data_IF_535329499624
#
_entry.id   IF_535329499624
#
_cell.length_a   1.000
_cell.length_b   1.000
_cell.length_c   1.000
_cell.angle_alpha   90.00
_cell.angle_beta   90.00
_cell.angle_gamma   90.00
#
_symmetry.space_group_name_H-M   'P 1'
#
loop_
_entity.id
_entity.type
_entity.pdbx_description
1 polymer ?
#
# COMPACT_ATOMS: atom_id res chain seq x y z
N UNK A 1 5.89 52.57 23.60
CA UNK A 1 6.57 51.36 22.58
C UNK A 1 5.57 50.11 22.56
N UNK A 2 4.57 50.01 22.94
CA UNK A 2 3.92 48.64 22.71
C UNK A 2 3.59 47.79 21.72
N UNK A 3 3.45 48.23 20.25
CA UNK A 3 3.24 47.73 19.55
C UNK A 3 4.04 46.36 18.61
N UNK A 4 5.35 46.24 19.13
CA UNK A 4 6.38 45.71 18.50
C UNK A 4 5.79 43.96 19.31
N UNK A 5 5.38 44.18 20.50
CA UNK A 5 5.48 42.62 21.42
C UNK A 5 4.29 42.01 21.02
N UNK A 6 3.10 42.84 21.15
CA UNK A 6 2.20 41.94 20.67
C UNK A 6 2.12 41.85 18.84
N UNK A 7 2.62 42.22 17.83
CA UNK A 7 3.29 41.26 16.48
C UNK A 7 3.41 40.14 16.90
N UNK A 8 4.76 40.13 17.47
CA UNK A 8 5.96 39.18 17.54
C UNK A 8 4.96 38.05 18.38
N UNK A 9 3.90 38.22 19.54
CA UNK A 9 3.23 37.29 20.02
C UNK A 9 1.89 36.59 19.06
N UNK A 10 1.74 37.32 18.38
CA UNK A 10 0.92 36.99 17.51
C UNK A 10 1.32 35.85 16.15
N UNK A 11 2.71 36.34 16.16
CA UNK A 11 3.16 35.27 14.91
C UNK A 11 3.64 34.30 15.69
N UNK A 12 4.21 34.32 16.59
CA UNK A 12 4.31 33.10 17.43
C UNK A 12 3.26 32.15 17.40
N UNK A 13 2.00 32.74 18.61
CA UNK A 13 1.05 31.75 18.43
C UNK A 13 0.36 31.10 16.66
N UNK A 14 0.27 32.28 15.88
CA UNK A 14 -0.03 31.28 14.63
C UNK A 14 1.01 30.48 14.01
N UNK A 15 2.66 30.78 14.36
CA UNK A 15 3.21 29.78 13.49
C UNK A 15 3.00 28.22 14.26
N UNK A 16 2.96 28.61 15.68
CA UNK A 16 2.61 27.05 16.65
C UNK A 16 1.28 26.61 16.31
N UNK A 17 0.35 27.25 16.22
CA UNK A 17 -0.76 26.58 15.61
C UNK A 17 -0.65 25.53 14.24
N UNK A 18 -0.08 26.45 13.17
CA UNK A 18 0.25 25.82 12.14
C UNK A 18 0.82 24.66 12.12
N UNK A 19 2.29 24.68 13.14
CA UNK A 19 2.80 23.57 13.96
C UNK A 19 1.86 22.44 14.27
N UNK A 20 0.95 22.97 14.91
CA UNK A 20 -0.01 21.86 15.28
C UNK A 20 -1.15 21.45 14.26
N UNK A 21 -1.42 22.07 13.12
CA UNK A 21 -1.87 21.52 12.02
C UNK A 21 -1.73 20.12 11.42
N UNK A 22 -0.21 20.40 11.53
CA UNK A 22 0.53 19.57 10.40
C UNK A 22 0.73 18.19 11.74
N UNK A 23 0.45 17.93 12.97
CA UNK A 23 0.50 16.89 13.62
C UNK A 23 -1.05 16.12 13.49
N UNK A 24 -1.80 16.60 13.68
CA UNK A 24 -2.85 15.90 13.53
C UNK A 24 -3.23 15.56 12.38
N UNK A 25 -2.21 14.43 11.46
CA UNK A 25 -2.77 14.29 10.55
C UNK A 25 -3.25 12.98 11.01
N UNK A 26 -4.78 12.37 10.89
CA UNK A 26 -5.18 10.88 10.98
C UNK A 26 -4.84 10.13 10.08
N UNK A 27 -4.29 9.48 10.95
CA UNK A 27 -4.12 8.05 9.92
C UNK A 27 -5.29 7.57 8.99
N UNK A 28 -6.06 7.77 9.61
CA UNK A 28 -7.81 7.39 9.00
C UNK A 28 -8.21 7.79 7.51
N UNK A 29 -8.50 7.04 6.68
CA UNK A 29 -9.33 7.93 5.40
C UNK A 29 -10.60 8.87 6.15
N UNK A 30 -11.41 7.80 6.77
CA UNK A 30 -12.48 8.52 7.38
C UNK A 30 -12.17 10.27 7.75
N UNK A 31 -11.60 10.37 8.38
CA UNK A 31 -10.57 11.22 9.17
C UNK A 31 -10.57 12.76 8.05
N UNK A 32 -9.65 11.94 7.17
CA UNK A 32 -9.46 13.00 5.89
C UNK A 32 -10.40 13.00 5.33
N UNK A 33 -11.27 12.10 4.88
CA UNK A 33 -12.84 12.35 4.46
C UNK A 33 -13.21 13.30 4.71
N UNK A 34 -13.51 13.21 6.20
CA UNK A 34 -14.68 14.48 7.11
C UNK A 34 -14.00 15.85 7.02
N UNK A 35 -12.50 15.75 7.50
CA UNK A 35 -12.12 17.24 7.20
C UNK A 35 -12.08 17.62 5.71
N UNK A 36 -11.72 16.73 4.37
CA UNK A 36 -12.02 17.26 3.43
C UNK A 36 -12.91 18.01 2.76
N UNK A 37 -13.88 16.63 3.16
CA UNK A 37 -15.63 16.91 2.95
C UNK A 37 -15.94 17.94 3.56
N UNK A 38 -15.71 18.30 4.75
CA UNK A 38 -16.02 19.25 5.84
C UNK A 38 -15.67 20.76 5.02
N UNK A 39 -14.27 20.83 5.09
CA UNK A 39 -13.88 22.16 4.17
C UNK A 39 -14.15 22.41 2.82
N UNK A 40 -14.71 21.67 2.32
CA UNK A 40 -14.84 21.83 0.47
C UNK A 40 -16.72 22.18 0.79
N UNK A 41 -17.55 21.13 1.87
CA UNK A 41 -18.59 21.51 1.87
C UNK A 41 -19.04 22.95 2.24
N UNK A 42 -17.98 23.53 3.66
CA UNK A 42 -18.23 24.82 3.80
C UNK A 42 -17.83 25.30 3.41
N UNK A 43 -16.81 25.46 1.92
CA UNK A 43 -16.65 26.62 1.19
C UNK A 43 -17.68 26.74 0.16
N UNK A 44 -18.21 25.65 -0.37
CA UNK A 44 -19.54 25.14 -1.31
C UNK A 44 -20.42 26.01 0.02
N UNK A 45 -21.08 25.74 0.60
CA UNK A 45 -22.32 26.11 1.47
C UNK A 45 -22.58 27.60 1.87
N UNK A 46 -20.90 28.24 2.62
CA UNK A 46 -20.61 29.83 2.45
C UNK A 46 -21.02 30.24 1.02
N UNK A 47 -20.61 30.05 0.00
CA UNK A 47 -21.06 30.69 -1.31
C UNK A 47 -22.50 30.85 -1.08
N UNK A 48 -23.64 29.60 -1.39
CA UNK A 48 -24.97 30.00 -1.45
C UNK A 48 -25.63 30.35 -0.50
N UNK A 49 -24.76 30.27 0.69
CA UNK A 49 -25.19 30.91 2.39
C UNK A 49 -25.24 32.54 2.22
N UNK A 50 -24.23 32.86 1.03
CA UNK A 50 -24.35 34.43 1.17
C UNK A 50 -25.50 34.90 0.17
N UNK A 51 -25.65 33.95 -1.16
CA UNK A 51 -26.63 33.96 -2.00
C UNK A 51 -28.33 34.62 -1.39
N UNK A 52 -28.10 33.81 0.04
CA UNK A 52 -29.55 33.91 1.13
C UNK A 52 -29.51 35.34 1.96
N UNK A 53 -28.10 35.94 2.28
CA UNK A 53 -28.00 36.70 2.74
C UNK A 53 -27.11 35.72 4.75
N UNK A 54 -26.61 34.75 4.28
CA UNK A 54 -26.45 34.00 5.75
C UNK A 54 -24.97 33.18 5.27
N UNK A 55 -24.12 33.82 5.00
CA UNK A 55 -22.85 33.15 4.70
C UNK A 55 -22.16 32.10 5.58
N UNK A 56 -22.16 32.82 7.17
CA UNK A 56 -22.41 31.91 8.06
C UNK A 56 -23.28 30.08 8.14
N UNK A 57 -24.22 30.39 8.35
CA UNK A 57 -25.13 29.35 8.37
C UNK A 57 -25.22 28.75 7.32
N UNK A 58 -24.60 28.85 6.19
CA UNK A 58 -24.56 27.93 4.98
C UNK A 58 -23.47 27.24 4.95
N UNK A 59 -22.04 27.96 5.03
CA UNK A 59 -20.77 26.82 5.94
C UNK A 59 -20.91 26.17 6.97
N UNK A 60 -21.93 26.50 7.52
CA UNK A 60 -21.68 25.36 9.32
C UNK A 60 -22.77 24.11 8.47
N UNK A 61 -23.86 24.51 7.71
CA UNK A 61 -24.74 23.48 7.66
C UNK A 61 -24.13 22.64 6.67
N UNK A 62 -23.18 23.39 5.28
CA UNK A 62 -22.70 22.84 4.07
C UNK A 62 -21.19 22.18 4.47
N UNK A 63 -20.23 22.26 5.57
CA UNK A 63 -19.71 21.90 6.34
C UNK A 63 -19.58 20.81 7.21
N UNK A 64 -21.11 21.09 8.28
CA UNK A 64 -21.60 19.83 8.66
C UNK A 64 -22.03 18.54 7.65
N UNK A 65 -22.66 18.99 6.95
CA UNK A 65 -23.09 17.70 6.18
C UNK A 65 -22.01 16.72 4.98
N UNK A 66 -21.28 17.71 4.75
CA UNK A 66 -19.97 17.57 3.84
C UNK A 66 -18.70 16.62 4.45
N UNK A 67 -18.70 17.20 6.03
CA UNK A 67 -17.99 16.19 6.82
C UNK A 67 -18.50 14.74 7.27
N UNK A 68 -19.95 14.96 7.77
CA UNK A 68 -20.55 13.74 8.11
C UNK A 68 -20.59 12.16 6.18
N UNK A 69 -20.44 13.11 5.51
CA UNK A 69 -20.68 12.29 4.18
C UNK A 69 -19.14 11.84 3.98
N UNK A 70 -18.00 12.76 3.91
CA UNK A 70 -16.73 12.45 3.95
C UNK A 70 -16.22 11.12 4.70
N UNK A 71 -16.79 11.49 6.36
CA UNK A 71 -15.94 10.41 7.00
C UNK A 71 -17.40 9.38 7.20
N UNK A 72 -18.35 9.07 6.61
CA UNK A 72 -19.15 7.92 6.01
C UNK A 72 -18.46 6.70 5.12
N UNK A 73 -17.60 7.63 3.98
CA UNK A 73 -16.83 6.97 2.61
C UNK A 73 -15.72 6.67 3.29
N UNK A 74 -15.05 7.42 4.10
CA UNK A 74 -13.33 7.24 4.33
C UNK A 74 -13.67 5.84 5.55
N UNK A 75 -14.74 5.51 6.07
CA UNK A 75 -14.57 4.62 6.65
C UNK A 75 -14.74 3.06 6.27
N UNK A 76 -15.27 3.14 4.57
CA UNK A 76 -15.33 1.75 3.99
C UNK A 76 -13.76 1.91 3.53
N UNK A 77 -13.13 3.23 3.08
CA UNK A 77 -11.93 2.61 2.64
C UNK A 77 -10.51 2.43 3.43
N UNK A 78 -11.25 2.96 4.65
CA UNK A 78 -10.17 2.09 6.01
C UNK A 78 -9.75 0.48 6.37
N UNK A 79 -11.08 -0.06 6.25
CA UNK A 79 -11.55 -1.32 5.81
C UNK A 79 -10.58 -2.21 4.75
N UNK A 80 -11.02 -1.36 3.44
CA UNK A 80 -10.10 -1.98 2.47
C UNK A 80 -8.80 -2.07 2.54
N UNK A 81 -8.46 -0.93 2.87
CA UNK A 81 -6.88 -0.55 3.18
C UNK A 81 -6.56 -1.56 4.45
N UNK A 82 -7.05 -2.08 5.72
CA UNK A 82 -6.52 -3.03 6.44
C UNK A 82 -6.71 -3.98 5.75
N UNK A 83 -7.41 -4.77 4.83
CA UNK A 83 -7.53 -5.95 4.47
C UNK A 83 -6.58 -6.17 3.19
N UNK A 84 -6.53 -4.99 2.27
CA UNK A 84 -5.48 -5.37 1.09
C UNK A 84 -3.86 -5.19 2.04
N UNK A 85 -3.51 -4.76 2.66
CA UNK A 85 -2.40 -4.67 3.37
C UNK A 85 -2.20 -5.90 4.16
N UNK A 86 -3.02 -6.38 4.48
CA UNK A 86 -3.42 -8.13 4.64
C UNK A 86 -2.85 -9.24 3.92
N UNK A 87 -3.37 -8.89 2.83
CA UNK A 87 -3.24 -9.84 1.52
C UNK A 87 -1.64 -9.47 1.20
N UNK A 88 -1.01 -7.84 1.06
CA UNK A 88 -0.08 -8.20 0.30
C UNK A 88 1.18 -8.84 1.48
N UNK A 89 0.64 -8.29 2.62
CA UNK A 89 1.57 -9.31 3.49
C UNK A 89 1.81 -10.46 3.74
N UNK A 90 0.56 -11.38 2.98
CA UNK A 90 0.43 -12.71 3.06
C UNK A 90 1.59 -12.53 1.58
N UNK A 91 1.46 -12.00 0.42
CA UNK A 91 1.88 -12.10 -0.83
C UNK A 91 3.55 -11.60 -0.84
N UNK A 92 3.62 -11.23 0.49
CA UNK A 92 5.30 -10.56 0.66
C UNK A 92 6.19 -12.00 1.08
N UNK A 93 5.81 -13.28 1.93
CA UNK A 93 5.86 -13.95 2.38
C UNK A 93 6.42 -15.12 1.32
N UNK A 94 5.79 -14.95 -0.28
CA UNK A 94 5.81 -16.10 -1.22
C UNK A 94 6.77 -15.18 -2.10
N UNK A 95 7.88 -16.32 -1.81
CA UNK A 95 9.04 -16.23 -3.55
C UNK A 95 8.33 -16.06 -4.70
N UNK A 96 8.06 -14.80 -4.82
CA UNK A 96 7.10 -14.63 -6.50
C UNK A 96 8.72 -14.66 -7.42
N UNK A 97 8.63 -16.35 -7.68
CA UNK A 97 9.84 -16.68 -8.84
C UNK A 97 9.68 -15.84 -10.23
N UNK A 98 9.65 -14.21 -10.14
CA UNK A 98 9.17 -13.29 -11.33
C UNK A 98 10.22 -13.48 -12.32
N UNK A 99 11.15 -14.48 -12.02
CA UNK A 99 12.14 -14.12 -12.88
C UNK A 99 12.82 -15.91 -13.18
N UNK A 100 12.10 -17.01 -13.05
CA UNK A 100 11.99 -18.24 -13.16
C UNK A 100 11.24 -19.19 -14.01
N UNK A 101 11.94 -19.41 -14.84
CA UNK A 101 11.38 -19.60 -16.56
C UNK A 101 10.63 -21.31 -16.10
N UNK A 102 9.04 -21.46 -16.26
CA UNK A 102 8.22 -22.42 -16.08
C UNK A 102 8.14 -23.53 -17.15
N UNK A 103 7.51 -24.30 -16.65
CA UNK A 103 7.97 -25.10 -18.47
C UNK A 103 7.06 -24.94 -19.72
N UNK A 104 5.40 -24.36 -18.67
CA UNK A 104 4.19 -23.39 -19.50
C UNK A 104 5.37 -22.43 -20.33
N UNK A 105 6.20 -21.47 -20.03
CA UNK A 105 6.85 -20.82 -21.18
C UNK A 105 7.48 -21.42 -21.77
N UNK A 106 8.75 -22.40 -21.42
CA UNK A 106 9.81 -22.80 -22.70
C UNK A 106 8.31 -23.84 -23.58
N UNK A 107 7.45 -23.97 -23.64
CA UNK A 107 6.31 -24.70 -24.19
C UNK A 107 6.01 -23.55 -25.57
N UNK A 108 5.71 -23.00 -24.36
CA UNK A 108 5.13 -21.33 -25.40
C UNK A 108 5.80 -21.15 -26.56
N UNK A 109 7.38 -20.36 -25.79
CA UNK A 109 8.18 -20.46 -26.78
C UNK A 109 8.69 -21.06 -27.87
N UNK A 110 8.43 -22.39 -27.66
CA UNK A 110 8.81 -23.57 -28.63
C UNK A 110 7.47 -23.59 -29.82
N UNK A 111 6.34 -23.96 -28.78
CA UNK A 111 5.04 -23.27 -30.22
C UNK A 111 5.13 -21.96 -30.80
N UNK A 112 5.74 -21.16 -30.01
CA UNK A 112 5.65 -19.67 -31.10
C UNK A 112 6.70 -19.75 -31.97
N UNK A 113 7.76 -20.59 -32.04
CA UNK A 113 9.04 -20.82 -33.10
C UNK A 113 10.17 -20.10 -32.59
N UNK A 114 10.30 -19.61 -31.45
CA UNK A 114 11.38 -19.44 -30.64
C UNK A 114 12.65 -20.01 -31.25
N UNK A 115 13.74 -19.45 -31.75
CA UNK A 115 15.25 -20.46 -31.77
C UNK A 115 16.00 -20.92 -30.64
N UNK A 116 15.48 -22.22 -30.69
CA UNK A 116 16.18 -23.45 -29.50
C UNK A 116 17.39 -22.28 -28.84
N UNK A 117 18.44 -21.99 -29.03
CA UNK A 117 19.62 -21.04 -28.45
C UNK A 117 19.19 -20.01 -27.48
N UNK A 118 17.91 -19.15 -28.11
CA UNK A 118 17.43 -18.33 -27.23
C UNK A 118 16.40 -19.14 -26.03
N UNK A 119 16.10 -20.34 -26.45
CA UNK A 119 15.01 -20.99 -24.84
C UNK A 119 16.19 -21.20 -24.26
N UNK A 120 17.31 -21.78 -24.62
CA UNK A 120 18.22 -22.46 -24.02
C UNK A 120 19.27 -21.42 -22.98
N UNK A 121 19.28 -20.29 -23.77
CA UNK A 121 20.03 -18.89 -22.96
C UNK A 121 18.88 -18.09 -22.01
N UNK A 122 17.50 -18.28 -22.47
CA UNK A 122 16.45 -17.79 -21.26
C UNK A 122 16.78 -18.56 -19.95
N UNK A 123 16.91 -20.29 -20.62
CA UNK A 123 16.58 -21.25 -19.06
C UNK A 123 17.98 -21.08 -18.33
N UNK A 124 18.99 -20.31 -18.85
CA UNK A 124 20.58 -20.80 -18.56
C UNK A 124 20.54 -19.24 -17.30
N UNK A 125 19.78 -18.05 -18.08
CA UNK A 125 19.84 -16.78 -17.35
C UNK A 125 18.68 -16.78 -16.26
N UNK A 126 17.58 -16.93 -16.65
CA UNK A 126 16.70 -17.29 -15.33
C UNK A 126 16.03 -18.45 -15.18
N UNK A 127 16.90 -19.95 -14.85
CA UNK A 127 16.79 -20.79 -14.44
C UNK A 127 15.03 -21.38 -14.64
N UNK A 128 15.22 -22.78 -13.96
CA UNK A 128 13.98 -23.61 -13.30
C UNK A 128 12.86 -22.43 -12.58
N UNK A 129 11.83 -22.31 -12.81
CA UNK A 129 10.78 -22.53 -11.70
C UNK A 129 10.66 -23.77 -10.41
N UNK A 130 11.08 -24.90 -10.92
CA UNK A 130 11.07 -25.95 -10.46
C UNK A 130 11.46 -27.15 -11.17
N UNK A 131 12.39 -28.14 -10.50
CA UNK A 131 12.71 -29.37 -10.94
C UNK A 131 11.88 -30.37 -12.10
N UNK A 132 12.61 -30.38 -12.61
CA UNK A 132 11.77 -31.50 -13.79
C UNK A 132 11.47 -32.68 -13.74
N UNK A 133 10.68 -33.03 -13.62
CA UNK A 133 9.70 -34.55 -13.32
C UNK A 133 10.01 -35.45 -14.56
N UNK A 134 10.33 -36.34 -14.27
CA UNK A 134 9.51 -37.59 -15.73
C UNK A 134 8.57 -37.12 -16.57
N UNK A 135 7.95 -37.06 -15.55
CA UNK A 135 6.42 -36.80 -16.62
C UNK A 135 6.74 -35.68 -17.29
N UNK A 136 7.32 -34.62 -16.99
CA UNK A 136 7.61 -32.90 -17.32
C UNK A 136 8.34 -33.68 -18.76
N UNK A 137 9.12 -34.45 -18.65
CA UNK A 137 10.31 -34.74 -19.72
C UNK A 137 9.70 -35.22 -20.93
N UNK A 138 8.32 -36.31 -20.58
CA UNK A 138 7.80 -36.76 -21.46
C UNK A 138 6.32 -35.75 -22.41
N UNK A 139 6.49 -34.74 -21.48
CA UNK A 139 5.58 -33.63 -21.98
C UNK A 139 6.27 -32.17 -23.15
N UNK A 140 7.31 -32.17 -22.82
CA UNK A 140 8.61 -31.43 -23.00
C UNK A 140 8.86 -32.06 -24.51
N UNK A 141 9.09 -32.96 -24.56
CA UNK A 141 9.64 -34.17 -25.59
C UNK A 141 8.08 -33.93 -26.62
N UNK A 142 6.63 -34.35 -26.32
CA UNK A 142 5.64 -34.58 -27.04
C UNK A 142 5.34 -33.60 -27.77
N UNK A 143 5.77 -31.89 -26.98
CA UNK A 143 5.44 -31.15 -27.28
C UNK A 143 6.73 -30.51 -28.24
N UNK A 144 7.35 -31.02 -28.41
CA UNK A 144 8.26 -30.62 -29.80
C UNK A 144 9.67 -29.83 -29.50
N UNK A 145 10.00 -29.85 -28.51
CA UNK A 145 10.83 -28.96 -27.63
C UNK A 145 12.40 -29.83 -27.78
N UNK A 146 12.90 -29.49 -28.57
CA UNK A 146 14.28 -29.84 -29.02
C UNK A 146 14.98 -30.34 -27.68
N UNK A 147 15.66 -31.64 -27.06
CA UNK A 147 16.36 -32.28 -26.38
C UNK A 147 17.39 -31.81 -25.70
N UNK A 148 18.34 -30.85 -26.45
CA UNK A 148 19.24 -30.02 -26.43
C UNK A 148 18.79 -29.01 -25.42
N UNK A 149 17.59 -28.74 -25.54
CA UNK A 149 16.96 -27.63 -24.66
C UNK A 149 16.81 -28.34 -23.44
N UNK A 150 15.25 -29.52 -23.18
CA UNK A 150 15.45 -30.75 -22.04
C UNK A 150 16.90 -30.40 -21.20
N UNK A 151 18.04 -31.00 -21.85
CA UNK A 151 19.07 -31.29 -21.34
C UNK A 151 19.68 -30.00 -20.74
N UNK A 152 19.56 -28.56 -20.92
CA UNK A 152 19.71 -27.32 -20.54
C UNK A 152 19.03 -27.52 -19.59
N UNK A 153 17.63 -27.51 -19.62
CA UNK A 153 16.80 -27.34 -18.30
C UNK A 153 17.14 -28.52 -17.11
N UNK A 154 17.50 -29.87 -17.21
CA UNK A 154 18.07 -30.71 -16.49
C UNK A 154 19.65 -30.05 -15.97
N UNK A 155 20.31 -29.55 -16.62
CA UNK A 155 21.51 -29.42 -16.21
C UNK A 155 21.85 -27.77 -15.77
N UNK A 156 20.89 -26.93 -15.70
CA UNK A 156 21.28 -25.37 -15.40
C UNK A 156 22.01 -25.34 -14.89
N UNK A 157 23.27 -24.10 -15.50
CA UNK A 157 24.23 -23.94 -14.87
C UNK A 157 24.11 -23.67 -13.08
N UNK A 158 24.60 -24.18 -12.49
CA UNK A 158 24.39 -23.59 -11.11
C UNK A 158 25.06 -22.49 -11.07
N UNK A 159 24.41 -21.37 -10.65
CA UNK A 159 24.78 -19.70 -10.06
C UNK A 159 25.55 -20.14 -9.03
N UNK A 160 27.04 -19.92 -9.20
CA UNK A 160 27.89 -20.03 -8.72
C UNK A 160 27.14 -20.16 -6.93
N UNK A 161 27.43 -21.64 -6.44
CA UNK A 161 27.38 -21.45 -5.09
C UNK A 161 28.31 -21.34 -4.48
N UNK A 162 28.46 -19.82 -4.06
CA UNK A 162 29.13 -19.06 -2.62
C UNK A 162 28.61 -20.55 -1.77
N UNK A 163 29.76 -21.68 -1.92
CA UNK A 163 30.15 -22.67 -0.62
C UNK A 163 30.64 -21.54 0.29
N UNK A 164 29.67 -21.61 1.40
CA UNK A 164 29.47 -21.10 1.95
C UNK A 164 30.39 -21.55 2.65
N UNK A 165 31.95 -21.21 2.58
CA UNK A 165 33.01 -21.32 3.57
C UNK A 165 32.66 -21.56 4.83
N UNK A 166 32.93 -22.50 5.61
CA UNK A 166 32.87 -22.25 6.88
C UNK A 166 33.47 -21.25 7.63
N UNK A 167 32.74 -20.39 7.49
CA UNK A 167 32.33 -19.38 8.71
C UNK A 167 31.62 -19.68 9.88
N UNK A 168 32.57 -19.71 10.97
CA UNK A 168 31.93 -20.22 12.05
C UNK A 168 30.28 -19.58 12.21
N UNK A 169 29.13 -20.70 12.43
CA UNK A 169 27.91 -20.65 12.44
C UNK A 169 27.92 -19.01 13.40
N UNK A 170 27.27 -18.16 12.27
CA UNK A 170 27.27 -16.72 13.04
C UNK A 170 25.94 -17.88 14.15
N UNK A 171 25.90 -17.33 14.91
CA UNK A 171 24.95 -17.14 15.54
C UNK A 171 23.17 -16.47 14.85
N UNK A 172 22.80 -17.11 13.93
CA UNK A 172 21.42 -16.15 13.80
C UNK A 172 21.21 -16.36 15.11
N UNK A 173 21.35 -14.65 15.75
CA UNK A 173 20.47 -14.19 16.47
C UNK A 173 19.42 -13.66 15.31
N UNK A 174 18.50 -14.53 15.72
CA UNK A 174 16.99 -14.49 15.41
C UNK A 174 16.54 -13.40 16.20
N UNK A 175 17.05 -12.31 15.21
CA UNK A 175 16.05 -11.59 15.08
C UNK A 175 14.90 -11.84 14.37
N UNK A 176 14.06 -12.39 15.59
CA UNK A 176 12.97 -12.38 15.25
C UNK A 176 12.59 -10.70 15.20
N UNK A 177 12.13 -10.47 13.97
CA UNK A 177 11.27 -9.52 13.63
C UNK A 177 10.12 -9.94 14.16
N UNK A 178 9.32 -9.33 15.67
CA UNK A 178 9.05 -9.49 15.90
C UNK A 178 7.82 -8.94 14.29
N UNK A 179 6.64 -9.81 14.03
CA UNK A 179 5.75 -9.50 13.49
C UNK A 179 5.49 -8.03 13.59
N UNK A 180 5.56 -6.76 12.83
CA UNK A 180 5.27 -5.70 13.01
C UNK A 180 3.77 -5.39 13.50
N UNK A 181 3.70 -5.47 14.88
CA UNK A 181 2.52 -5.54 15.49
C UNK A 181 1.94 -4.20 14.72
N UNK A 182 1.03 -4.78 13.86
CA UNK A 182 -0.15 -2.83 13.78
C UNK A 182 -0.65 -2.90 14.83
N UNK A 183 -0.40 -1.93 15.10
CA UNK A 183 -1.51 -1.32 16.21
C UNK A 183 -3.19 -1.60 15.46
N UNK A 184 -3.86 -2.62 16.36
CA UNK A 184 -5.29 -2.58 15.56
C UNK A 184 -5.67 -0.93 15.62
N UNK A 185 -6.22 -0.51 14.62
CA UNK A 185 -6.89 0.79 15.06
C UNK A 185 -7.74 0.45 16.08
N UNK A 186 -7.67 1.66 16.77
CA UNK A 186 -8.69 1.67 18.39
C UNK A 186 -9.92 2.42 17.74
N UNK A 187 -11.00 1.84 17.33
CA UNK A 187 -12.17 2.46 16.62
C UNK A 187 -12.60 3.12 17.87
N UNK A 188 -12.17 4.73 17.77
CA UNK A 188 -13.10 5.67 18.61
C UNK A 188 -14.18 5.69 18.19
N UNK A 189 -15.96 5.36 18.96
CA UNK A 189 -16.56 5.81 18.33
C UNK A 189 -16.82 7.06 18.36
N UNK A 190 -16.85 8.14 17.20
CA UNK A 190 -17.08 9.77 17.14
C UNK A 190 -18.32 10.10 18.33
N UNK A 191 -17.42 11.10 18.95
CA UNK A 191 -18.55 11.60 20.16
C UNK A 191 -19.72 12.16 19.37
N UNK A 192 -20.68 11.52 19.99
CA UNK A 192 -22.21 11.85 20.17
C UNK A 192 -22.31 13.29 20.47
N UNK A 193 -22.57 14.27 19.08
CA UNK A 193 -22.40 15.65 18.93
C UNK A 193 -24.08 15.50 19.15
N UNK A 194 -24.28 15.90 20.66
CA UNK A 194 -25.47 16.04 21.53
C UNK A 194 -25.57 17.74 20.94
N UNK A 195 -26.63 18.43 19.76
CA UNK A 195 -26.88 20.20 19.99
C UNK A 195 -27.28 20.24 21.31
N UNK A 196 -26.82 20.66 22.05
CA UNK A 196 -27.15 21.47 23.06
C UNK A 196 -27.16 23.08 22.97
N UNK A 197 -28.06 23.70 22.81
CA UNK A 197 -28.42 25.16 22.74
C UNK A 197 -28.52 26.00 23.83
N UNK A 198 -27.12 26.08 24.61
CA UNK A 198 -27.29 26.83 25.79
C UNK A 198 -27.72 28.63 25.17
N UNK A 199 -29.12 28.70 26.06
CA UNK A 199 -29.83 30.01 25.86
C UNK A 199 -29.12 30.53 27.07
N UNK A 200 -28.51 31.65 27.09
CA UNK A 200 -27.99 32.29 28.00
C UNK A 200 -29.24 33.43 28.53
N UNK A 201 -29.75 33.13 29.44
CA UNK A 201 -30.86 34.45 29.83
C UNK A 201 -30.08 35.32 30.64
#
# INVERSE_FOLDING_TARGET
MPRLHSRRVTLLTTALCCLTATGCQSPYHSDRGALFGGVTGAGVGALVGNAVGNTAAGALIGGGVGAVTGAAIGQGMDEVEARNRAAIAAHMGRPVNQGATSIEDVIAMQRAGVAEELISGHVRYNGMARPLTPQDLITLQSSGVPVSVIQTMQSPPQPPVQRAAATTPVLVEERVYGAPVYPYPVYYPPPSVGWGFSVCN
#
